data_IF_646548228868
#
_entry.id   IF_646548228868
#
_cell.length_a   1.000
_cell.length_b   1.000
_cell.length_c   1.000
_cell.angle_alpha   90.00
_cell.angle_beta   90.00
_cell.angle_gamma   90.00
#
_symmetry.space_group_name_H-M   'P 1'
#
loop_
_entity.id
_entity.type
_entity.pdbx_description
1 polymer ?
#
# COMPACT_ATOMS: atom_id res chain seq x y z
N UNK A 1 6.90 -7.57 -10.54
CA UNK A 1 6.33 -7.55 -11.75
C UNK A 1 6.52 -6.26 -12.70
N UNK A 2 6.55 -5.17 -12.35
CA UNK A 2 7.46 -3.94 -13.65
C UNK A 2 8.27 -4.06 -14.11
N UNK A 3 9.27 -4.67 -13.71
CA UNK A 3 10.73 -4.99 -13.76
C UNK A 3 10.74 -6.08 -15.12
N UNK A 4 10.10 -7.04 -15.03
CA UNK A 4 9.34 -7.97 -15.93
C UNK A 4 9.28 -7.83 -17.24
N UNK A 5 8.49 -7.12 -17.07
CA UNK A 5 7.44 -5.93 -18.27
C UNK A 5 8.64 -5.24 -19.31
N UNK A 6 9.71 -4.53 -17.93
CA UNK A 6 10.96 -3.73 -18.69
C UNK A 6 11.47 -4.48 -19.67
N UNK A 7 12.04 -5.81 -18.91
CA UNK A 7 13.06 -6.63 -19.36
C UNK A 7 12.56 -7.17 -21.22
N UNK A 8 10.95 -7.26 -20.91
CA UNK A 8 10.38 -7.80 -22.34
C UNK A 8 10.51 -6.50 -23.30
N UNK A 9 10.52 -5.45 -22.66
CA UNK A 9 10.79 -4.62 -23.71
C UNK A 9 12.24 -4.12 -23.71
N UNK A 10 12.91 -4.05 -23.32
CA UNK A 10 14.25 -3.90 -23.20
C UNK A 10 15.29 -4.98 -24.51
N UNK A 11 14.48 -6.39 -24.51
CA UNK A 11 14.82 -7.22 -25.14
C UNK A 11 14.08 -6.90 -26.89
N UNK A 12 13.56 -6.39 -26.60
CA UNK A 12 12.43 -6.05 -28.10
C UNK A 12 11.35 -7.55 -28.30
N UNK A 13 11.06 -7.94 -27.13
CA UNK A 13 10.49 -9.79 -27.32
C UNK A 13 8.73 -9.11 -26.79
N UNK A 14 8.48 -8.07 -26.56
CA UNK A 14 7.15 -7.30 -27.08
C UNK A 14 6.65 -7.13 -28.82
N UNK A 15 7.46 -7.03 -29.37
CA UNK A 15 6.99 -6.98 -31.04
C UNK A 15 6.71 -8.38 -31.38
N UNK A 16 6.70 -9.20 -30.50
CA UNK A 16 6.55 -10.57 -31.01
C UNK A 16 5.32 -11.50 -30.30
N UNK A 17 3.92 -11.70 -30.87
CA UNK A 17 2.94 -12.84 -30.23
C UNK A 17 3.17 -12.87 -28.86
N UNK A 18 4.36 -13.96 -28.17
CA UNK A 18 4.31 -14.48 -27.51
C UNK A 18 4.89 -13.24 -26.27
N UNK A 19 5.41 -12.27 -26.40
CA UNK A 19 5.99 -11.27 -25.59
C UNK A 19 4.39 -10.62 -25.40
N UNK A 20 4.14 -10.23 -26.77
CA UNK A 20 2.41 -9.63 -26.21
C UNK A 20 2.00 -10.09 -25.06
N UNK A 21 1.49 -11.66 -25.39
CA UNK A 21 0.67 -12.45 -24.14
C UNK A 21 1.30 -12.49 -22.96
N UNK A 22 2.72 -12.29 -22.71
CA UNK A 22 3.27 -12.29 -21.17
C UNK A 22 2.93 -11.10 -20.71
N UNK A 23 3.15 -9.54 -21.65
CA UNK A 23 2.89 -8.27 -21.14
C UNK A 23 1.42 -8.26 -20.69
N UNK A 24 0.65 -8.87 -21.60
CA UNK A 24 -0.60 -9.22 -21.05
C UNK A 24 -1.43 -9.79 -19.77
N UNK A 25 -0.35 -11.00 -19.39
CA UNK A 25 -0.81 -11.99 -18.56
C UNK A 25 -0.02 -11.03 -17.53
N UNK A 26 1.17 -10.65 -17.66
CA UNK A 26 1.81 -9.47 -16.56
C UNK A 26 0.84 -8.23 -16.01
N UNK A 27 0.48 -7.32 -17.01
CA UNK A 27 -0.85 -6.25 -16.40
C UNK A 27 -2.29 -6.90 -15.93
N UNK A 28 -2.70 -8.24 -16.41
CA UNK A 28 -3.97 -9.10 -15.97
C UNK A 28 -3.75 -8.90 -14.28
N UNK A 29 -2.40 -9.00 -13.44
CA UNK A 29 -2.26 -9.29 -11.97
C UNK A 29 -2.10 -8.11 -11.18
N UNK A 30 -1.65 -6.65 -12.22
CA UNK A 30 -0.72 -4.97 -12.03
C UNK A 30 -2.20 -4.42 -11.61
N UNK A 31 -2.08 -3.81 -10.50
CA UNK A 31 -3.53 -2.64 -9.89
C UNK A 31 -4.97 -3.14 -10.36
N UNK A 32 -5.51 -2.73 -11.43
CA UNK A 32 -6.56 -3.03 -11.33
C UNK A 32 -7.15 -4.00 -12.33
N UNK A 33 -6.33 -4.65 -13.03
CA UNK A 33 -5.87 -5.77 -14.09
C UNK A 33 -6.23 -4.92 -15.41
N UNK A 34 -6.74 -6.16 -16.51
CA UNK A 34 -7.40 -5.87 -17.79
C UNK A 34 -8.68 -4.86 -17.73
N UNK A 35 -8.23 -3.80 -18.63
CA UNK A 35 -9.25 -3.24 -19.25
C UNK A 35 -10.80 -3.76 -20.16
N UNK A 36 -12.21 -3.60 -19.86
CA UNK A 36 -12.78 -4.45 -20.75
C UNK A 36 -12.88 -4.96 -21.90
N UNK A 37 -12.29 -3.49 -22.62
CA UNK A 37 -11.95 -3.93 -24.18
C UNK A 37 -10.33 -5.01 -24.11
N UNK A 38 -9.89 -5.24 -23.27
CA UNK A 38 -8.56 -5.84 -23.00
C UNK A 38 -9.18 -7.50 -22.87
N UNK A 39 -9.94 -7.35 -21.79
CA UNK A 39 -10.67 -9.14 -21.68
C UNK A 39 -11.10 -9.20 -22.80
N UNK A 40 -11.79 -8.60 -23.87
CA UNK A 40 -12.73 -8.85 -24.56
C UNK A 40 -11.48 -9.43 -25.59
N UNK A 41 -10.23 -8.94 -25.96
CA UNK A 41 -9.44 -9.05 -27.28
C UNK A 41 -8.60 -10.23 -26.86
N UNK A 42 -8.41 -10.60 -25.53
CA UNK A 42 -7.41 -11.48 -25.06
C UNK A 42 -8.68 -12.23 -23.65
N UNK A 43 -9.55 -12.99 -24.17
CA UNK A 43 -10.31 -13.96 -22.85
C UNK A 43 -9.65 -15.32 -22.45
N UNK A 44 -8.62 -15.59 -22.99
CA UNK A 44 -7.76 -16.65 -22.34
C UNK A 44 -6.58 -16.55 -22.05
N UNK A 45 -6.76 -15.27 -21.43
CA UNK A 45 -5.45 -14.87 -21.10
C UNK A 45 -5.31 -15.30 -19.89
N UNK A 46 -3.98 -16.20 -19.00
CA UNK A 46 -4.25 -16.38 -17.49
C UNK A 46 -3.65 -15.27 -16.89
N UNK A 47 -3.68 -14.89 -15.67
CA UNK A 47 -3.04 -13.76 -15.32
C UNK A 47 -1.56 -14.39 -14.48
N UNK A 48 -0.34 -13.56 -14.58
CA UNK A 48 0.89 -13.85 -14.01
C UNK A 48 0.56 -14.41 -12.13
N UNK A 49 1.14 -14.96 -12.16
CA UNK A 49 1.26 -15.15 -10.23
C UNK A 49 1.49 -14.42 -9.76
N UNK A 50 0.77 -12.89 -8.93
CA UNK A 50 1.08 -12.51 -7.92
C UNK A 50 1.65 -12.57 -6.62
N UNK A 51 3.27 -12.71 -6.35
CA UNK A 51 3.89 -13.11 -4.89
C UNK A 51 3.09 -12.32 -3.97
N UNK A 52 2.48 -12.74 -2.89
CA UNK A 52 2.36 -11.89 -1.75
C UNK A 52 3.16 -12.45 -0.36
N UNK A 53 3.94 -13.65 -0.61
CA UNK A 53 4.82 -14.24 0.49
C UNK A 53 6.23 -13.83 0.29
N UNK A 54 6.16 -12.16 0.77
CA UNK A 54 7.30 -11.43 1.18
C UNK A 54 7.50 -11.40 2.87
N UNK A 55 9.07 -11.31 3.33
CA UNK A 55 9.00 -10.91 4.19
C UNK A 55 9.48 -9.14 4.10
N UNK A 56 8.69 -8.84 4.96
CA UNK A 56 8.37 -7.46 5.11
C UNK A 56 9.28 -6.44 6.43
N UNK A 57 9.95 -5.67 6.32
CA UNK A 57 10.71 -5.21 7.18
C UNK A 57 11.02 -3.68 6.71
N UNK A 58 11.10 -2.66 7.71
CA UNK A 58 11.73 -1.53 7.79
C UNK A 58 13.16 -1.07 7.28
N UNK A 59 13.67 -1.24 6.18
CA UNK A 59 14.67 -1.24 5.53
C UNK A 59 15.95 -0.04 6.35
N UNK A 60 15.24 1.28 6.82
CA UNK A 60 16.21 2.35 7.45
C UNK A 60 15.12 3.34 7.59
N UNK A 61 15.55 4.97 8.40
CA UNK A 61 14.85 5.88 8.71
C UNK A 61 14.83 6.22 7.61
N UNK A 62 15.43 6.57 6.23
CA UNK A 62 15.07 7.49 5.62
C UNK A 62 14.13 6.86 4.16
N UNK A 63 13.70 5.31 4.37
CA UNK A 63 12.78 4.85 4.32
C UNK A 63 11.68 5.16 5.08
N UNK A 64 11.68 4.59 6.13
CA UNK A 64 10.46 5.30 7.16
C UNK A 64 9.76 6.92 6.73
N UNK A 65 11.19 7.71 6.74
CA UNK A 65 10.49 9.26 6.44
C UNK A 65 9.64 9.53 5.10
N UNK A 66 10.27 8.93 4.44
CA UNK A 66 9.80 9.06 2.71
C UNK A 66 8.48 8.43 2.69
N UNK A 67 8.18 7.14 3.50
CA UNK A 67 6.60 6.83 3.31
C UNK A 67 5.94 7.87 4.45
N UNK A 68 6.45 8.13 5.43
CA UNK A 68 5.71 8.93 6.52
C UNK A 68 5.22 10.19 5.86
N UNK A 69 6.21 10.95 5.02
CA UNK A 69 6.21 12.09 4.27
C UNK A 69 4.50 12.24 3.21
N UNK A 70 4.72 10.79 2.42
CA UNK A 70 3.42 10.72 1.74
C UNK A 70 2.34 10.16 2.62
N UNK A 71 2.21 9.12 3.60
CA UNK A 71 1.05 8.32 4.55
C UNK A 71 0.63 8.96 5.39
N UNK A 72 1.65 10.01 6.10
CA UNK A 72 1.50 10.06 7.40
C UNK A 72 0.02 11.51 8.01
N UNK A 73 -0.32 11.88 8.59
CA UNK A 73 -0.61 12.96 9.59
C UNK A 73 -0.70 13.38 10.79
N UNK A 74 0.68 14.46 10.83
CA UNK A 74 0.48 15.47 12.10
C UNK A 74 -0.57 15.83 12.19
N UNK A 75 -1.68 15.33 13.47
CA UNK A 75 -3.18 16.26 14.05
C UNK A 75 -2.60 16.89 14.83
N UNK A 76 -2.85 18.06 15.25
CA UNK A 76 -3.56 18.62 16.34
C UNK A 76 -5.06 18.67 17.09
N UNK A 77 -5.46 18.02 17.88
CA UNK A 77 -6.82 17.52 18.33
C UNK A 77 -7.19 17.81 19.25
N UNK A 78 -8.42 18.75 19.09
CA UNK A 78 -9.34 19.75 19.98
C UNK A 78 -10.63 18.59 20.83
N UNK A 79 -10.49 18.08 21.94
CA UNK A 79 -12.09 17.56 22.54
C UNK A 79 -12.09 18.12 23.47
N UNK A 80 -13.79 17.80 23.82
CA UNK A 80 -14.73 18.75 24.81
C UNK A 80 -14.05 17.85 26.05
N UNK A 81 -13.37 18.37 27.06
CA UNK A 81 -13.07 17.64 28.64
C UNK A 81 -13.81 18.80 30.00
N UNK A 82 -14.24 17.96 30.92
CA UNK A 82 -14.83 18.70 31.87
C UNK A 82 -13.79 18.47 33.06
N UNK A 83 -12.83 17.74 32.76
CA UNK A 83 -11.89 17.96 33.74
C UNK A 83 -10.50 18.63 33.65
N UNK A 84 -10.94 19.53 32.23
CA UNK A 84 -9.69 20.96 31.91
C UNK A 84 -10.51 22.06 32.31
N UNK A 85 -9.76 23.05 32.79
CA UNK A 85 -10.58 24.09 33.58
C UNK A 85 -10.48 25.42 32.49
N UNK A 86 -10.59 24.74 30.67
CA UNK A 86 -11.16 25.63 29.69
C UNK A 86 -12.16 24.61 29.15
N UNK A 87 -12.68 23.64 29.38
CA UNK A 87 -13.79 22.74 29.27
C UNK A 87 -13.06 21.64 27.65
N UNK A 88 -11.90 21.95 27.34
CA UNK A 88 -11.44 21.08 26.29
C UNK A 88 -10.03 20.62 26.48
N UNK A 89 -9.54 19.67 26.07
CA UNK A 89 -8.47 18.95 26.20
C UNK A 89 -7.04 19.14 24.68
N UNK A 90 -6.94 19.37 24.45
CA UNK A 90 -5.72 19.72 23.21
C UNK A 90 -5.17 18.00 23.17
N UNK A 91 -5.07 17.40 22.36
CA UNK A 91 -4.01 16.43 21.81
C UNK A 91 -3.13 16.27 20.77
N UNK A 92 -1.74 15.69 20.57
CA UNK A 92 -1.14 15.49 19.33
C UNK A 92 -1.52 13.82 18.91
N UNK A 93 -1.52 14.00 17.64
CA UNK A 93 -1.13 11.99 17.30
C UNK A 93 -1.21 12.26 15.28
N UNK A 94 0.34 11.46 15.71
CA UNK A 94 0.97 10.91 14.43
C UNK A 94 -0.09 9.70 14.02
N UNK A 95 -0.48 10.02 12.78
CA UNK A 95 -1.26 9.10 12.30
C UNK A 95 -0.86 8.31 11.03
N UNK A 96 -0.54 7.03 10.39
CA UNK A 96 -0.04 6.76 9.65
C UNK A 96 -1.46 5.53 9.10
N UNK A 97 -1.92 5.78 7.77
CA UNK A 97 -3.07 5.25 7.42
C UNK A 97 -2.55 4.42 6.17
N UNK A 98 -3.07 2.88 6.27
CA UNK A 98 -2.24 2.33 4.64
C UNK A 98 -3.99 1.46 4.61
N UNK A 99 -3.87 0.55 3.68
CA UNK A 99 -5.00 -0.34 3.41
C UNK A 99 -4.43 -1.37 4.12
N UNK A 100 -5.73 -2.56 4.68
CA UNK A 100 -5.29 -3.50 5.25
C UNK A 100 -3.90 -5.00 4.74
N UNK A 101 -4.41 -4.94 3.66
CA UNK A 101 -3.45 -5.66 2.54
C UNK A 101 -1.82 -5.63 3.46
N UNK A 102 -1.38 -4.36 3.67
CA UNK A 102 0.11 -3.93 4.15
C UNK A 102 0.13 -4.38 5.69
N UNK A 103 -1.25 -5.01 6.24
CA UNK A 103 -0.91 -5.11 7.74
C UNK A 103 0.66 -5.90 8.51
N UNK A 104 1.20 -6.58 7.56
CA UNK A 104 2.42 -7.02 8.03
C UNK A 104 3.34 -5.90 8.04
N UNK A 105 2.97 -4.63 7.45
CA UNK A 105 3.98 -3.49 7.41
C UNK A 105 4.04 -2.74 8.45
N UNK A 106 2.64 -2.56 8.58
CA UNK A 106 1.92 -1.80 9.95
C UNK A 106 2.30 -2.05 10.96
N UNK A 107 2.64 -3.69 11.55
CA UNK A 107 2.93 -4.32 12.50
C UNK A 107 4.52 -4.20 12.79
N UNK A 108 5.43 -3.94 11.44
CA UNK A 108 6.60 -3.36 11.74
C UNK A 108 6.99 -2.31 12.16
N UNK A 109 5.96 -1.17 11.92
CA UNK A 109 6.28 0.46 12.20
C UNK A 109 6.21 0.24 14.11
N UNK A 110 5.40 -0.42 14.74
CA UNK A 110 5.24 -0.27 16.00
C UNK A 110 6.37 -1.35 16.26
N UNK A 111 7.47 -2.42 16.31
CA UNK A 111 8.32 -2.78 16.61
C UNK A 111 9.82 -1.90 16.09
N UNK A 112 9.65 -0.84 15.21
CA UNK A 112 10.51 -0.21 14.56
C UNK A 112 10.53 0.94 15.43
N UNK A 113 9.68 1.78 15.63
CA UNK A 113 9.77 3.13 16.98
C UNK A 113 9.71 2.42 17.82
N UNK A 114 9.42 1.10 18.24
CA UNK A 114 9.17 0.27 19.78
C UNK A 114 7.97 1.66 20.79
N UNK A 115 6.73 1.94 19.62
CA UNK A 115 5.75 2.62 20.38
C UNK A 115 4.36 2.71 18.67
N UNK A 116 3.33 3.11 19.83
CA UNK A 116 2.02 3.36 19.18
C UNK A 116 1.06 2.18 19.09
N UNK A 117 0.08 2.25 18.27
CA UNK A 117 -1.30 1.19 18.21
C UNK A 117 -1.34 0.82 16.91
N UNK A 118 -2.12 -0.20 16.30
CA UNK A 118 -2.56 0.04 15.46
C UNK A 118 -4.45 -0.62 15.69
N UNK A 119 -4.91 0.51 15.02
CA UNK A 119 -6.55 0.36 14.87
C UNK A 119 -7.31 0.01 13.50
N UNK A 120 -7.91 -0.76 13.39
CA UNK A 120 -8.80 -0.68 12.47
C UNK A 120 -9.47 -0.02 12.16
N UNK A 121 -10.07 0.29 10.60
CA UNK A 121 -10.84 1.16 10.23
C UNK A 121 -11.68 1.05 9.24
N UNK A 122 -13.08 0.99 8.97
CA UNK A 122 -13.84 0.47 8.27
C UNK A 122 -14.72 1.86 7.52
N UNK A 123 -14.33 1.56 5.68
CA UNK A 123 -14.98 2.69 5.05
C UNK A 123 -15.37 2.29 4.06
N UNK A 124 -15.04 2.09 2.79
CA UNK A 124 -15.56 1.38 2.01
C UNK A 124 -14.94 0.16 1.53
N UNK A 125 -13.81 -0.08 2.38
CA UNK A 125 -13.07 -0.65 2.40
C UNK A 125 -12.15 -1.05 3.70
N UNK A 126 -11.18 -2.24 3.77
CA UNK A 126 -10.42 -2.17 5.22
C UNK A 126 -9.06 -1.62 5.18
N UNK A 127 -8.89 -0.59 6.05
CA UNK A 127 -7.56 0.05 6.34
C UNK A 127 -7.30 0.22 8.14
N UNK A 128 -5.83 -0.01 8.00
CA UNK A 128 -5.18 0.59 9.25
C UNK A 128 -4.87 1.57 9.62
N UNK A 129 -5.11 1.76 10.63
CA UNK A 129 -4.27 3.43 11.33
C UNK A 129 -3.08 3.12 12.34
N UNK A 130 -1.72 3.24 11.94
CA UNK A 130 -0.82 3.68 13.28
C UNK A 130 -0.93 4.64 13.67
N UNK A 131 -1.34 4.68 15.18
CA UNK A 131 -1.57 5.65 16.11
C UNK A 131 -0.20 6.10 17.19
N UNK A 132 -0.19 7.21 16.96
CA UNK A 132 1.21 7.83 18.44
C UNK A 132 0.49 8.64 18.97
#
# INVERSE_FOLDING_TARGET
MSFLKNELIRRQEHLNNQGILKIVSLKASLNLGLSKQLKAEFPDIIPAYRCTDFLVSIPNDYWLSGFASAECCFMVGIAKSALSSTGYKVYLAFIITQHIRDELLMKCLINYLDCGKLKEMYMNSKFLNFLL
#
